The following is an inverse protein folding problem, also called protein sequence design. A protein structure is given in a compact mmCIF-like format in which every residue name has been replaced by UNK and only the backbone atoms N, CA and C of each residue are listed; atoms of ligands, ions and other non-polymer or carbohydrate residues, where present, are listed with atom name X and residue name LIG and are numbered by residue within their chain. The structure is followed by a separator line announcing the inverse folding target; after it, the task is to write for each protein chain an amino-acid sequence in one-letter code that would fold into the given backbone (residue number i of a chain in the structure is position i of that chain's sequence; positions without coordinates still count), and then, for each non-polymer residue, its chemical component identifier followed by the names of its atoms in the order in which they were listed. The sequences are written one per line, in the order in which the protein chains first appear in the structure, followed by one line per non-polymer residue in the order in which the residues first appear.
data_IF_706874141358
#
_entry.id   IF_706874141358
#
_cell.length_a   1.000
_cell.length_b   1.000
_cell.length_c   1.000
_cell.angle_alpha   90.00
_cell.angle_beta   90.00
_cell.angle_gamma   90.00
#
_symmetry.space_group_name_H-M   'P 1'
#
loop_
_entity.id
_entity.type
_entity.pdbx_description
1 polymer ?
#
# COMPACT_ATOMS: atom_id res chain seq x y z
N UNK A 1 -6.17 -6.18 2.20
CA UNK A 1 -7.21 -5.58 2.78
C UNK A 1 -7.23 -3.97 1.79
N UNK A 2 -8.68 -3.04 2.02
CA UNK A 2 -8.46 -1.74 1.37
C UNK A 2 -9.28 -0.93 2.74
N UNK A 3 -8.61 0.08 2.86
CA UNK A 3 -8.58 1.53 3.71
C UNK A 3 -8.91 2.36 2.94
N UNK A 4 -9.38 3.38 3.78
CA UNK A 4 -9.98 5.32 3.45
C UNK A 4 -10.34 5.38 2.16
N UNK A 5 -9.46 6.01 1.25
CA UNK A 5 -10.66 6.14 -0.09
C UNK A 5 -10.43 5.38 -1.07
N UNK A 6 -9.51 4.24 -0.36
CA UNK A 6 -10.31 2.96 -1.31
C UNK A 6 -11.11 1.90 -0.57
N UNK A 7 -11.60 2.29 0.35
CA UNK A 7 -12.60 1.41 1.33
C UNK A 7 -13.55 0.54 0.22
N UNK A 8 -14.50 1.51 -0.69
CA UNK A 8 -15.42 0.85 -1.01
C UNK A 8 -15.05 0.56 -2.35
N UNK A 9 -13.97 1.44 -3.33
CA UNK A 9 -13.93 0.79 -4.55
C UNK A 9 -12.50 0.50 -4.74
N UNK A 10 -11.96 -0.03 -3.53
CA UNK A 10 -11.22 -1.46 -3.54
C UNK A 10 -9.89 -1.37 -4.78
N UNK A 11 -9.75 -2.57 -5.38
CA UNK A 11 -8.72 -2.85 -6.56
C UNK A 11 -9.00 -1.88 -7.24
N UNK A 12 -10.02 -1.27 -8.20
CA UNK A 12 -10.57 -0.35 -9.21
C UNK A 12 -10.47 1.00 -9.03
N UNK A 13 -10.30 1.50 -7.49
CA UNK A 13 -10.38 2.25 -6.83
C UNK A 13 -8.07 2.83 -7.25
N UNK A 14 -7.67 1.71 -6.58
CA UNK A 14 -6.35 1.81 -6.64
C UNK A 14 -6.17 1.35 -8.01
N UNK A 15 -5.97 0.53 -8.82
CA UNK A 15 -6.15 0.59 -10.06
C UNK A 15 -6.27 2.51 -10.62
N UNK A 16 -7.08 2.88 -10.68
CA UNK A 16 -7.27 3.83 -11.30
C UNK A 16 -6.37 5.14 -10.42
N UNK A 17 -6.54 5.42 -9.29
CA UNK A 17 -5.63 6.30 -8.86
C UNK A 17 -4.23 6.26 -8.84
N UNK A 18 -3.65 4.90 -8.97
CA UNK A 18 -1.91 4.50 -9.85
C UNK A 18 -2.12 4.84 -11.10
N UNK A 19 -3.50 5.26 -12.43
CA UNK A 19 -3.53 5.16 -13.40
C UNK A 19 -2.72 3.59 -14.18
N UNK A 20 -3.28 2.03 -13.22
CA UNK A 20 -2.56 1.01 -13.68
C UNK A 20 -3.20 0.96 -14.80
N UNK A 21 -2.81 -0.03 -15.36
CA UNK A 21 -2.97 -0.76 -16.79
C UNK A 21 -3.00 -2.10 -15.86
N UNK A 22 -4.63 -2.97 -16.42
CA UNK A 22 -4.85 -3.99 -15.83
C UNK A 22 -4.00 -5.29 -15.58
N UNK A 23 -2.73 -5.39 -16.23
CA UNK A 23 -1.93 -6.66 -15.86
C UNK A 23 -0.53 -6.50 -14.95
N UNK A 24 -0.41 -5.57 -14.11
CA UNK A 24 0.74 -5.03 -13.49
C UNK A 24 0.68 -5.67 -11.83
N UNK A 25 -0.78 -5.99 -12.11
CA UNK A 25 -1.72 -6.87 -10.13
C UNK A 25 -1.74 -8.08 -10.57
N UNK A 26 -1.26 -8.51 -11.86
CA UNK A 26 -1.99 -9.88 -12.06
C UNK A 26 -1.24 -10.83 -11.44
N UNK A 27 -2.20 -11.66 -11.11
CA UNK A 27 -1.88 -12.84 -9.80
C UNK A 27 -1.02 -12.20 -8.64
N UNK A 28 -1.49 -10.85 -8.07
CA UNK A 28 -0.82 -10.42 -6.87
C UNK A 28 -2.14 -10.32 -6.04
N UNK A 29 -1.63 -10.47 -4.52
CA UNK A 29 -2.48 -10.83 -3.43
C UNK A 29 -2.36 -9.58 -2.98
N UNK A 30 -3.23 -8.52 -2.65
CA UNK A 30 -3.53 -7.55 -2.12
C UNK A 30 -3.33 -7.69 -0.41
N UNK A 31 -2.24 -7.35 0.60
CA UNK A 31 -2.69 -7.57 1.85
C UNK A 31 -3.02 -6.47 2.24
N UNK A 32 -2.22 -5.00 2.02
CA UNK A 32 -2.61 -3.60 2.81
C UNK A 32 -2.81 -2.81 1.61
N UNK A 33 -3.83 -1.70 1.38
CA UNK A 33 -3.38 -0.72 0.48
C UNK A 33 -4.58 0.30 1.21
N UNK A 34 -3.39 1.61 1.27
CA UNK A 34 -4.78 2.53 2.09
C UNK A 34 -4.06 3.86 1.52
N UNK A 35 -4.95 4.48 0.96
CA UNK A 35 -5.06 5.94 0.57
C UNK A 35 -5.58 6.83 1.30
N UNK A 36 -4.88 7.71 1.81
CA UNK A 36 -5.41 8.97 3.01
C UNK A 36 -4.82 10.33 1.92
N UNK A 37 -6.31 10.85 1.83
CA UNK A 37 -6.28 12.53 0.89
C UNK A 37 -7.20 13.54 1.60
N UNK A 38 -6.30 13.77 2.65
CA UNK A 38 -6.62 15.43 3.39
C UNK A 38 -5.71 16.64 2.44
N UNK A 39 -6.29 17.60 2.71
CA UNK A 39 -5.83 19.52 2.42
C UNK A 39 -5.03 19.62 1.43
N UNK A 40 -5.79 19.22 0.36
CA UNK A 40 -4.49 18.85 -1.37
C UNK A 40 -3.25 17.73 -0.94
N UNK A 41 -3.09 17.44 -0.06
CA UNK A 41 -2.24 16.66 0.42
C UNK A 41 -2.93 14.95 0.24
N UNK A 42 -1.84 14.04 -0.43
CA UNK A 42 -2.38 12.44 -0.33
C UNK A 42 -0.89 11.58 -0.10
N UNK A 43 -1.70 10.46 0.75
CA UNK A 43 -0.56 9.77 0.71
C UNK A 43 -1.17 8.07 0.41
N UNK A 44 -0.68 7.01 0.04
CA UNK A 44 -0.82 6.10 -0.43
C UNK A 44 0.26 4.77 0.00
N UNK A 45 0.18 4.24 0.77
CA UNK A 45 0.63 2.71 0.88
C UNK A 45 -0.04 1.38 0.15
N UNK A 46 0.70 0.38 -0.20
CA UNK A 46 0.49 -0.67 -0.49
C UNK A 46 1.49 -1.83 -0.49
N UNK A 47 0.79 -3.01 -0.15
CA UNK A 47 1.61 -4.01 0.68
C UNK A 47 0.71 -5.43 -0.36
N UNK A 48 1.37 -5.95 -0.74
CA UNK A 48 0.88 -6.99 -1.84
C UNK A 48 2.27 -8.41 -1.60
N UNK A 49 1.49 -9.58 -2.55
CA UNK A 49 2.17 -10.51 -2.80
C UNK A 49 1.71 -10.88 -3.74
N UNK A 50 2.92 -11.27 -4.26
CA UNK A 50 2.99 -11.38 -5.77
C UNK A 50 4.31 -12.54 -6.04
N UNK A 51 4.08 -13.73 -6.66
CA UNK A 51 5.05 -15.15 -6.94
C UNK A 51 5.08 -15.30 -5.76
N UNK A 52 5.14 -15.43 -4.55
CA UNK A 52 6.02 -15.64 -3.35
C UNK A 52 6.20 -14.47 -2.90
N UNK A 53 6.51 -13.84 -3.32
CA UNK A 53 7.35 -12.10 -3.09
C UNK A 53 6.73 -11.48 -2.00
N UNK A 54 6.74 -10.45 -0.86
CA UNK A 54 6.03 -9.32 -0.62
C UNK A 54 6.73 -7.74 -1.42
N UNK A 55 5.91 -7.13 -1.82
CA UNK A 55 6.32 -5.93 -2.11
C UNK A 55 5.61 -4.74 -1.34
N UNK A 56 5.71 -3.38 -1.69
CA UNK A 56 5.74 -2.35 -1.06
C UNK A 56 5.43 -1.58 -2.14
N UNK A 57 4.55 -0.14 -1.85
CA UNK A 57 4.31 0.65 -3.14
C UNK A 57 3.86 2.01 -2.20
N UNK A 58 4.87 2.92 -2.41
CA UNK A 58 4.67 4.03 -1.62
C UNK A 58 3.83 5.62 -2.68
N UNK A 59 2.79 6.01 -2.08
CA UNK A 59 2.93 6.68 -3.56
C UNK A 59 2.42 8.18 -2.68
N UNK A 60 2.52 9.34 -3.18
CA UNK A 60 2.36 11.07 -2.19
C UNK A 60 2.46 12.15 -3.36
N UNK A 61 1.35 13.18 -3.15
CA UNK A 61 1.39 13.90 -3.66
C UNK A 61 0.98 15.12 -2.82
N UNK A 62 1.46 16.74 -3.20
CA UNK A 62 1.63 17.57 -3.00
C UNK A 62 1.01 18.49 -4.03
N UNK A 63 -0.33 19.06 -3.69
CA UNK A 63 -0.73 19.77 -5.35
C UNK A 63 -1.36 18.93 -6.41
N UNK A 64 -2.62 19.53 -6.60
CA UNK A 64 -3.21 19.18 -7.99
C UNK A 64 -3.26 18.13 -8.92
N UNK A 65 -1.96 17.22 -8.74
CA UNK A 65 -1.76 16.21 -9.79
C UNK A 65 -2.01 14.77 -8.94
N UNK A 66 -2.70 14.39 -7.87
CA UNK A 66 -2.80 13.17 -7.62
C UNK A 66 -1.80 11.93 -7.25
N UNK A 67 -1.59 10.82 -7.57
CA UNK A 67 -1.16 9.73 -7.60
C UNK A 67 -1.03 9.29 -9.13
N UNK A 68 -1.55 10.07 -9.90
CA UNK A 68 -1.42 9.66 -11.40
C UNK A 68 -0.06 9.80 -11.84
N UNK A 69 0.59 9.07 -12.68
CA UNK A 69 1.82 9.12 -13.30
C UNK A 69 3.04 8.83 -12.61
N UNK A 70 3.70 7.75 -13.40
CA UNK A 70 5.32 7.06 -12.42
C UNK A 70 5.41 6.99 -10.36
N UNK A 71 4.02 6.75 -10.50
CA UNK A 71 4.27 6.96 -8.23
C UNK A 71 4.12 5.44 -8.39
N UNK A 72 3.42 4.12 -9.31
CA UNK A 72 3.66 2.67 -9.23
C UNK A 72 5.59 2.10 -9.26
N UNK A 73 6.07 2.43 -8.41
CA UNK A 73 6.97 1.58 -8.12
C UNK A 73 7.35 0.88 -7.17
N UNK A 74 6.97 -0.67 -7.64
CA UNK A 74 6.99 -1.44 -6.32
C UNK A 74 8.39 -2.05 -6.39
N UNK A 75 8.82 -1.78 -5.03
CA UNK A 75 10.12 -2.31 -4.28
C UNK A 75 9.73 -3.67 -3.18
N UNK A 76 10.68 -4.53 -3.31
CA UNK A 76 10.44 -6.04 -2.78
C UNK A 76 10.91 -5.90 -1.52
N UNK A 77 9.94 -6.06 -0.26
CA UNK A 77 10.15 -6.03 0.96
C UNK A 77 9.85 -7.66 1.60
N UNK A 78 10.47 -7.14 2.82
CA UNK A 78 10.46 -8.83 3.42
C UNK A 78 9.80 -8.66 5.26
N UNK A 79 9.39 -9.72 5.49
CA UNK A 79 9.01 -9.81 7.63
C UNK A 79 9.83 -8.44 8.18
N UNK A 80 11.07 -8.49 8.10
CA UNK A 80 11.82 -8.04 8.79
C UNK A 80 12.10 -6.69 8.79
N UNK A 81 11.51 -6.08 7.12
CA UNK A 81 11.49 -4.65 7.10
C UNK A 81 10.20 -4.01 7.73
N UNK A 82 9.09 -4.69 7.19
CA UNK A 82 7.54 -4.40 7.91
C UNK A 82 7.55 -4.48 9.27
N UNK A 83 8.16 -5.32 9.80
CA UNK A 83 8.19 -4.83 11.36
C UNK A 83 9.11 -3.68 12.06
N UNK A 84 10.10 -3.30 11.50
CA UNK A 84 10.74 -2.24 11.39
C UNK A 84 10.00 -0.98 10.72
N UNK A 85 9.32 -1.24 10.17
CA UNK A 85 7.78 0.18 9.87
C UNK A 85 6.98 0.27 11.00
N UNK A 86 6.73 -0.87 11.65
CA UNK A 86 5.74 -0.72 12.66
C UNK A 86 6.31 -0.44 14.02
N UNK A 87 7.50 -1.31 14.33
CA UNK A 87 8.43 -0.52 15.55
C UNK A 87 8.50 0.55 15.47
N UNK A 88 8.59 1.49 14.46
CA UNK A 88 9.15 3.00 14.61
C UNK A 88 8.22 4.09 14.08
N UNK A 89 7.01 3.35 14.09
CA UNK A 89 5.85 3.71 13.75
C UNK A 89 5.94 4.86 12.43
N UNK A 90 6.65 4.72 11.43
CA UNK A 90 7.31 5.06 10.21
C UNK A 90 5.89 5.93 9.58
N UNK A 91 6.30 6.89 9.27
CA UNK A 91 5.54 8.01 9.17
C UNK A 91 4.39 7.91 7.22
N UNK A 92 5.15 7.19 6.71
CA UNK A 92 4.61 6.41 5.51
C UNK A 92 3.48 5.78 5.49
N UNK A 93 3.10 4.98 6.87
CA UNK A 93 2.53 3.55 7.30
C UNK A 93 1.65 4.17 8.71
N UNK A 94 1.91 5.84 8.80
CA UNK A 94 1.15 6.00 9.80
C UNK A 94 -0.10 5.82 10.12
N UNK A 95 -1.21 6.50 8.64
CA UNK A 95 -2.22 5.93 8.47
C UNK A 95 -3.35 4.76 8.64
N UNK A 96 -2.15 3.54 8.59
CA UNK A 96 -2.94 2.79 8.01
C UNK A 96 -1.57 1.73 9.22
N UNK A 97 -1.41 1.88 10.69
CA UNK A 97 0.21 1.20 10.84
C UNK A 97 -0.66 0.07 11.94
N UNK A 98 -1.93 0.38 12.50
CA UNK A 98 -2.69 -0.70 13.34
C UNK A 98 -3.05 -1.82 12.51
N UNK A 99 -3.46 -1.54 11.11
CA UNK A 99 -3.47 -2.80 10.54
C UNK A 99 -2.57 -3.56 9.61
N UNK A 100 -1.14 -2.99 9.21
CA UNK A 100 0.06 -3.15 8.74
C UNK A 100 0.14 -4.18 10.33
N UNK A 101 0.29 -3.42 11.63
CA UNK A 101 0.54 -4.80 12.48
C UNK A 101 -0.28 -6.00 12.50
N UNK A 102 -1.66 -5.53 12.55
CA UNK A 102 -2.10 -7.00 12.08
C UNK A 102 -1.68 -7.97 11.20
N UNK A 103 -1.43 -7.36 9.99
CA UNK A 103 -0.69 -8.07 8.48
C UNK A 103 0.64 -9.31 9.28
N UNK A 104 1.63 -8.19 9.40
CA UNK A 104 2.97 -8.45 10.05
C UNK A 104 2.55 -9.46 10.91
N UNK A 105 1.76 -9.52 12.11
CA UNK A 105 1.27 -10.75 12.85
C UNK A 105 0.91 -11.87 12.22
N UNK A 106 -0.03 -11.76 11.41
CA UNK A 106 -0.25 -12.64 10.52
C UNK A 106 0.63 -13.70 9.52
N UNK A 107 1.47 -12.71 9.01
CA UNK A 107 2.62 -13.29 8.33
C UNK A 107 3.41 -13.80 8.95
N UNK A 108 4.05 -13.35 10.12
CA UNK A 108 4.57 -13.99 10.75
C UNK A 108 4.22 -15.60 11.56
N UNK A 109 2.59 -15.53 11.43
CA UNK A 109 2.18 -17.07 11.99
C UNK A 109 1.97 -17.80 11.02
N UNK A 110 2.53 -17.61 9.91
CA UNK A 110 2.30 -18.52 8.27
C UNK A 110 3.59 -18.72 7.86
N UNK A 111 4.86 -18.21 8.73
CA UNK A 111 5.90 -18.64 8.76
C UNK A 111 6.37 -19.78 9.61
#
# INVERSE_FOLDING_TARGET
MYMHDWKETQLAGLESDFNLQGTELDGAEILLASYTYEDYSGSAYVLFRKDGKLWEVYGSHCSCYGLEEDQWEPEETNLENLERLVDKAHWTVSDCHAELVEIVRKLRAES
#
